data_IF_663260321516
#
_entry.id   IF_663260321516
#
_cell.length_a   1.000
_cell.length_b   1.000
_cell.length_c   1.000
_cell.angle_alpha   90.00
_cell.angle_beta   90.00
_cell.angle_gamma   90.00
#
_symmetry.space_group_name_H-M   'P 1'
#
loop_
_entity.id
_entity.type
_entity.pdbx_description
1 polymer ?
#
# COMPACT_ATOMS: atom_id res chain seq x y z
N UNK A 1 -5.31 -3.55 -16.82
CA UNK A 1 -3.43 -4.02 -17.10
C UNK A 1 -3.91 -5.28 -16.97
N UNK A 2 -4.95 -6.09 -16.33
CA UNK A 2 -5.11 -8.16 -17.17
C UNK A 2 -5.09 -8.30 -18.58
N UNK A 3 -6.10 -6.95 -19.15
CA UNK A 3 -6.27 -7.25 -20.80
C UNK A 3 -4.97 -6.80 -21.51
N UNK A 4 -4.33 -5.93 -20.92
CA UNK A 4 -3.11 -5.44 -21.83
C UNK A 4 -1.46 -6.67 -21.50
N UNK A 5 -1.66 -7.12 -20.30
CA UNK A 5 -0.37 -8.29 -20.27
C UNK A 5 -1.12 -9.80 -20.98
N UNK A 6 -2.07 -9.62 -20.81
CA UNK A 6 -2.71 -10.98 -21.73
C UNK A 6 -2.89 -10.81 -23.52
N UNK A 7 -2.74 -10.04 -23.52
CA UNK A 7 -2.66 -9.33 -25.47
C UNK A 7 -1.09 -9.21 -25.85
N UNK A 8 -0.16 -9.17 -24.55
CA UNK A 8 0.81 -9.43 -24.86
C UNK A 8 1.44 -10.94 -25.07
N UNK A 9 0.31 -11.55 -24.37
CA UNK A 9 0.81 -13.44 -24.62
C UNK A 9 2.04 -13.77 -24.16
N UNK A 10 2.33 -13.04 -22.95
CA UNK A 10 3.86 -13.59 -22.53
C UNK A 10 4.17 -15.21 -22.64
N UNK A 11 5.56 -15.49 -22.62
CA UNK A 11 5.82 -16.80 -22.32
C UNK A 11 6.01 -17.45 -20.89
N UNK A 12 6.04 -16.27 -20.13
CA UNK A 12 6.20 -16.92 -18.81
C UNK A 12 4.90 -16.26 -17.86
N UNK A 13 4.63 -17.25 -16.76
CA UNK A 13 3.55 -16.30 -16.22
C UNK A 13 3.55 -15.09 -15.45
N UNK A 14 2.29 -13.88 -15.24
CA UNK A 14 1.96 -13.07 -14.93
C UNK A 14 1.81 -13.31 -13.13
N UNK A 15 2.55 -12.68 -12.22
CA UNK A 15 2.85 -12.83 -10.70
C UNK A 15 1.79 -11.17 -10.06
N UNK A 16 0.73 -11.74 -9.61
CA UNK A 16 0.03 -10.80 -9.28
C UNK A 16 -0.57 -10.71 -7.74
N UNK A 17 0.66 -9.99 -6.89
CA UNK A 17 0.74 -9.67 -4.95
C UNK A 17 -0.50 -8.62 -4.85
N UNK A 18 -1.28 -8.79 -4.09
CA UNK A 18 -2.22 -8.32 -3.81
C UNK A 18 -2.03 -8.31 -1.67
N UNK A 19 -3.05 -7.53 -1.21
CA UNK A 19 -3.53 -8.01 0.15
C UNK A 19 -4.70 -9.00 -0.27
N UNK A 20 -4.32 -9.71 1.24
CA UNK A 20 -5.04 -11.60 1.58
C UNK A 20 -6.69 -11.01 1.17
N UNK A 21 -7.12 -9.99 1.23
CA UNK A 21 -8.54 -9.47 1.13
C UNK A 21 -9.38 -9.31 -0.15
N UNK A 22 -8.10 -9.27 -1.17
CA UNK A 22 -8.56 -8.68 -2.49
C UNK A 22 -7.97 -9.76 -3.34
N UNK A 23 -7.33 -10.84 -3.00
CA UNK A 23 -7.00 -11.93 -3.78
C UNK A 23 -8.03 -12.43 -4.89
N UNK A 24 -9.28 -13.15 -4.05
CA UNK A 24 -10.27 -13.26 -4.97
C UNK A 24 -11.22 -12.06 -5.54
N UNK A 25 -10.76 -11.09 -5.32
CA UNK A 25 -11.62 -9.92 -6.34
C UNK A 25 -10.42 -10.42 -7.47
N UNK A 26 -8.98 -10.10 -7.62
CA UNK A 26 -8.55 -10.23 -8.70
C UNK A 26 -9.09 -11.60 -9.39
N UNK A 27 -8.84 -12.83 -9.11
CA UNK A 27 -9.73 -13.95 -9.18
C UNK A 27 -10.87 -13.72 -10.29
N UNK A 28 -11.66 -12.99 -9.53
CA UNK A 28 -12.93 -12.14 -10.31
C UNK A 28 -13.28 -11.40 -10.85
N UNK A 29 -12.50 -10.35 -11.35
CA UNK A 29 -12.37 -10.00 -12.81
C UNK A 29 -10.99 -10.54 -13.46
N UNK A 30 -10.08 -11.62 -13.34
CA UNK A 30 -9.92 -12.46 -14.60
C UNK A 30 -10.69 -13.28 -15.18
N UNK A 31 -11.64 -13.50 -13.72
CA UNK A 31 -12.76 -14.84 -14.83
C UNK A 31 -13.45 -13.47 -15.92
N UNK A 32 -13.98 -12.41 -14.98
CA UNK A 32 -14.84 -11.31 -15.52
C UNK A 32 -14.53 -11.20 -17.54
N UNK A 33 -12.94 -10.82 -16.69
CA UNK A 33 -12.68 -9.91 -18.42
C UNK A 33 -11.18 -10.74 -19.30
N UNK A 34 -11.51 -11.84 -18.93
CA UNK A 34 -10.16 -13.05 -19.49
C UNK A 34 -11.47 -14.20 -19.15
N UNK A 35 -12.38 -15.05 -19.78
CA UNK A 35 -12.82 -15.99 -19.07
C UNK A 35 -12.18 -17.24 -19.41
N UNK A 36 -11.32 -17.34 -20.54
CA UNK A 36 -10.76 -18.37 -20.81
C UNK A 36 -9.36 -18.02 -20.43
N UNK A 37 -9.27 -17.40 -19.67
CA UNK A 37 -7.53 -17.52 -18.86
C UNK A 37 -6.99 -18.30 -18.12
N UNK A 38 -6.07 -19.52 -18.19
CA UNK A 38 -5.70 -20.25 -17.31
C UNK A 38 -5.07 -19.45 -16.00
N UNK A 39 -5.67 -19.23 -14.73
CA UNK A 39 -5.20 -18.59 -13.39
C UNK A 39 -4.88 -19.68 -12.05
N UNK A 40 -4.12 -19.20 -11.65
CA UNK A 40 -3.69 -19.84 -10.44
C UNK A 40 -3.78 -18.77 -9.18
N UNK A 41 -4.62 -19.84 -7.61
CA UNK A 41 -4.58 -18.90 -6.65
C UNK A 41 -4.05 -19.53 -5.72
N UNK A 42 -2.33 -19.20 -5.18
CA UNK A 42 -1.49 -19.11 -4.26
C UNK A 42 -2.27 -19.05 -2.73
N UNK A 43 -2.56 -20.19 -2.38
CA UNK A 43 -3.68 -20.63 -1.15
C UNK A 43 -3.07 -21.55 -0.30
N UNK A 44 -3.92 -21.85 1.50
CA UNK A 44 -3.87 -23.13 1.80
C UNK A 44 -2.72 -23.42 3.00
N UNK A 45 -2.02 -24.54 3.27
CA UNK A 45 -0.94 -24.91 3.81
C UNK A 45 0.18 -24.72 2.88
N UNK A 46 1.27 -24.76 3.59
CA UNK A 46 2.33 -24.82 3.29
C UNK A 46 2.75 -25.91 1.52
N UNK A 47 2.56 -26.97 2.15
CA UNK A 47 2.77 -28.16 1.01
C UNK A 47 1.67 -27.68 0.19
N UNK A 48 0.43 -27.41 0.24
CA UNK A 48 -0.33 -27.04 -0.90
C UNK A 48 0.30 -26.01 -2.13
N UNK A 49 0.75 -25.20 -1.00
CA UNK A 49 1.36 -24.11 -1.80
C UNK A 49 3.00 -24.29 -2.88
N UNK A 50 3.49 -25.28 -2.24
CA UNK A 50 4.64 -25.93 -2.69
C UNK A 50 4.52 -26.97 -3.46
N UNK A 51 3.44 -27.38 -3.89
CA UNK A 51 2.76 -28.42 -4.40
C UNK A 51 2.13 -27.63 -5.92
N UNK A 52 1.08 -25.74 -5.85
CA UNK A 52 1.14 -25.54 -6.50
C UNK A 52 1.97 -24.79 -7.50
N UNK A 53 3.19 -24.24 -6.94
CA UNK A 53 4.45 -23.54 -7.22
C UNK A 53 4.78 -24.67 -8.01
N UNK A 54 4.81 -25.50 -8.47
CA UNK A 54 5.66 -26.28 -9.28
C UNK A 54 4.95 -26.45 -10.80
N UNK A 55 3.90 -25.99 -10.90
CA UNK A 55 2.88 -25.85 -12.00
C UNK A 55 2.92 -24.38 -12.91
N UNK A 56 3.48 -23.48 -12.50
CA UNK A 56 2.68 -22.20 -12.40
C UNK A 56 3.01 -21.62 -14.21
N UNK A 57 4.13 -22.48 -14.62
CA UNK A 57 4.44 -22.20 -16.34
C UNK A 57 3.05 -22.47 -17.21
N UNK A 58 2.15 -23.53 -16.49
CA UNK A 58 0.97 -23.74 -16.82
C UNK A 58 -0.30 -22.84 -17.06
N UNK A 59 0.17 -21.97 -16.59
CA UNK A 59 -0.69 -20.89 -16.08
C UNK A 59 -0.12 -19.33 -16.55
N UNK A 60 -1.34 -18.32 -17.23
CA UNK A 60 -1.13 -17.40 -17.79
C UNK A 60 -1.02 -16.12 -15.94
N UNK A 61 -1.48 -16.67 -15.07
CA UNK A 61 -1.74 -15.59 -14.20
C UNK A 61 -1.83 -16.46 -13.08
N UNK A 62 -1.13 -15.82 -11.96
CA UNK A 62 -0.48 -16.64 -10.87
C UNK A 62 -0.98 -15.50 -9.53
N UNK A 63 -2.06 -15.67 -8.82
CA UNK A 63 -2.28 -14.43 -7.86
C UNK A 63 -1.56 -14.89 -6.34
N UNK A 64 -0.89 -13.91 -5.54
CA UNK A 64 -0.49 -14.68 -4.02
C UNK A 64 -0.69 -13.38 -3.29
N UNK A 65 -0.89 -13.39 -2.06
CA UNK A 65 -1.11 -12.21 -1.15
C UNK A 65 0.35 -11.64 -0.43
N UNK A 66 0.99 -10.84 -0.03
CA UNK A 66 1.91 -10.12 0.53
C UNK A 66 2.05 -11.49 1.64
N UNK A 67 1.08 -11.93 2.84
CA UNK A 67 2.01 -12.47 3.69
C UNK A 67 2.16 -13.65 2.94
N UNK A 68 1.93 -13.97 2.56
CA UNK A 68 2.19 -15.73 1.98
C UNK A 68 3.61 -15.55 0.95
N UNK A 69 3.79 -14.54 -0.29
CA UNK A 69 4.83 -14.15 -0.92
C UNK A 69 5.89 -13.90 0.35
N UNK A 70 5.78 -13.00 1.10
CA UNK A 70 7.17 -13.49 2.46
C UNK A 70 7.58 -13.84 2.89
N UNK A 71 6.24 -14.85 3.30
CA UNK A 71 6.39 -16.65 3.78
C UNK A 71 7.37 -17.45 2.65
N UNK A 72 6.78 -17.36 1.85
CA UNK A 72 7.56 -18.27 0.69
C UNK A 72 8.68 -17.97 -0.36
N UNK A 73 9.04 -16.99 -0.17
CA UNK A 73 10.06 -15.62 -0.87
C UNK A 73 11.02 -16.74 -1.73
N UNK A 74 11.99 -18.07 -0.56
CA UNK A 74 12.91 -18.83 -1.48
C UNK A 74 12.41 -19.93 -2.35
N UNK A 75 10.96 -19.74 -2.29
CA UNK A 75 10.20 -20.84 -3.48
C UNK A 75 10.05 -19.95 -4.60
N UNK A 76 10.23 -18.31 -4.87
CA UNK A 76 9.51 -17.53 -5.92
C UNK A 76 11.29 -17.42 -6.49
N UNK A 77 12.48 -17.40 -5.30
CA UNK A 77 13.60 -16.88 -6.17
C UNK A 77 14.09 -17.41 -7.18
N UNK A 78 13.62 -18.52 -8.07
CA UNK A 78 14.27 -19.32 -8.86
C UNK A 78 13.06 -19.48 -10.31
N UNK A 79 12.08 -18.58 -9.74
CA UNK A 79 11.37 -18.63 -10.73
C UNK A 79 11.06 -17.37 -11.81
N UNK A 80 11.24 -17.64 -12.74
CA UNK A 80 10.95 -16.04 -13.96
C UNK A 80 9.52 -15.89 -14.24
N UNK A 81 9.05 -14.34 -13.74
CA UNK A 81 7.44 -14.28 -14.60
C UNK A 81 8.07 -12.89 -15.38
N UNK A 82 6.94 -12.53 -16.54
CA UNK A 82 6.90 -11.72 -17.52
C UNK A 82 6.33 -10.48 -16.83
N UNK A 83 5.75 -10.65 -15.65
CA UNK A 83 4.56 -9.30 -15.06
C UNK A 83 4.75 -9.53 -13.61
N UNK A 84 5.40 -8.70 -12.54
CA UNK A 84 4.97 -8.66 -11.53
C UNK A 84 4.07 -7.74 -11.08
N UNK A 85 3.06 -7.65 -10.77
CA UNK A 85 1.72 -6.29 -10.43
C UNK A 85 1.76 -6.55 -9.08
N UNK A 86 1.62 -5.49 -8.32
CA UNK A 86 1.65 -5.71 -6.96
C UNK A 86 0.52 -4.58 -6.67
N UNK A 87 -0.64 -4.89 -6.06
CA UNK A 87 -1.66 -4.36 -5.96
C UNK A 87 -2.12 -3.62 -4.33
N UNK A 88 -2.35 -2.35 -3.92
CA UNK A 88 -2.59 -1.56 -2.73
C UNK A 88 -0.55 -1.67 -2.30
N UNK A 89 0.08 -0.88 -3.32
CA UNK A 89 1.76 -0.75 -3.17
C UNK A 89 1.88 0.30 -2.32
N UNK A 90 0.94 1.10 -1.17
CA UNK A 90 1.38 1.06 -0.05
C UNK A 90 1.99 -0.18 0.77
N UNK A 91 1.48 -1.11 0.58
CA UNK A 91 2.05 -1.95 1.31
C UNK A 91 3.95 -2.42 1.19
N UNK A 92 4.29 -1.82 0.34
CA UNK A 92 5.85 -1.88 0.54
C UNK A 92 6.42 0.12 0.75
N UNK A 93 5.58 0.83 0.85
CA UNK A 93 6.34 2.27 0.93
C UNK A 93 7.37 2.33 1.58
N UNK A 94 7.34 1.99 3.26
CA UNK A 94 8.57 1.58 4.11
C UNK A 94 8.89 0.36 3.41
N UNK A 95 10.76 1.00 2.42
CA UNK A 95 11.53 -0.17 2.20
C UNK A 95 12.20 -0.74 2.70
N UNK A 96 11.98 -0.87 4.77
CA UNK A 96 12.65 -1.97 5.32
C UNK A 96 11.66 -2.90 5.84
N UNK A 97 10.67 -2.92 5.25
CA UNK A 97 9.43 -4.04 5.50
C UNK A 97 9.34 -5.12 4.71
N UNK A 98 9.83 -6.78 5.50
CA UNK A 98 9.53 -7.69 4.84
C UNK A 98 8.90 -7.77 3.91
N UNK A 99 7.79 -6.98 3.57
CA UNK A 99 6.81 -7.23 2.06
C UNK A 99 7.53 -6.33 1.16
N UNK A 100 8.19 -5.04 1.29
CA UNK A 100 8.82 -4.46 0.26
C UNK A 100 10.30 -5.43 -0.06
N UNK A 101 11.03 -6.09 0.98
CA UNK A 101 11.84 -6.51 0.73
C UNK A 101 11.95 -8.07 -0.12
N UNK A 102 10.86 -8.40 0.02
CA UNK A 102 10.17 -9.67 -0.94
C UNK A 102 10.19 -9.42 -2.21
N UNK A 103 8.97 -8.37 -2.50
CA UNK A 103 8.79 -8.18 -3.96
C UNK A 103 9.73 -7.87 -4.40
N UNK A 104 10.71 -6.89 -4.06
CA UNK A 104 11.81 -6.43 -4.54
C UNK A 104 12.95 -8.15 -5.25
N UNK A 105 12.93 -8.63 -4.58
CA UNK A 105 13.38 -10.57 -4.85
C UNK A 105 12.63 -11.04 -5.98
N UNK A 106 11.66 -10.59 -6.24
CA UNK A 106 10.89 -11.29 -7.65
C UNK A 106 11.56 -10.75 -8.89
N UNK A 107 12.20 -11.98 -9.94
CA UNK A 107 12.78 -11.65 -11.36
C UNK A 107 11.55 -11.73 -12.08
N UNK A 108 11.30 -10.82 -12.44
CA UNK A 108 10.00 -10.52 -13.42
C UNK A 108 10.69 -9.33 -14.38
N UNK A 109 10.25 -9.43 -15.66
CA UNK A 109 10.91 -8.91 -16.73
C UNK A 109 10.17 -7.28 -17.40
N UNK A 110 8.70 -7.30 -16.02
CA UNK A 110 8.26 -5.94 -16.23
C UNK A 110 7.78 -5.95 -15.06
N UNK A 111 7.48 -4.99 -14.34
CA UNK A 111 6.68 -4.54 -13.10
C UNK A 111 5.63 -3.11 -12.77
N UNK A 112 4.31 -3.83 -12.44
CA UNK A 112 3.75 -2.67 -12.39
C UNK A 112 3.28 -2.43 -10.55
N UNK A 113 3.06 -1.04 -10.06
CA UNK A 113 2.31 -1.00 -8.81
C UNK A 113 1.03 -0.34 -8.92
N UNK A 114 0.04 -0.88 -8.45
CA UNK A 114 -1.17 0.18 -8.35
C UNK A 114 -1.37 0.86 -6.80
N UNK A 115 -2.05 1.88 -6.63
CA UNK A 115 -2.43 2.40 -5.76
C UNK A 115 -3.33 3.72 -5.47
N UNK A 116 -4.59 3.65 -4.90
CA UNK A 116 -4.89 4.79 -4.70
C UNK A 116 -4.09 5.87 -3.87
N UNK A 117 -3.13 5.90 -3.22
CA UNK A 117 -2.53 6.39 -2.76
C UNK A 117 -0.97 6.78 -2.60
N UNK A 118 -0.18 6.76 -3.71
CA UNK A 118 0.89 7.02 -4.28
C UNK A 118 2.01 7.77 -2.90
N UNK A 119 1.33 8.80 -2.32
CA UNK A 119 2.09 9.59 -1.40
C UNK A 119 1.12 9.63 -0.33
N UNK A 120 1.51 9.43 0.82
CA UNK A 120 0.82 9.71 2.22
C UNK A 120 1.32 10.97 3.07
N UNK A 121 2.84 9.90 3.42
CA UNK A 121 3.22 10.74 4.91
C UNK A 121 4.58 11.45 3.82
N UNK A 122 5.49 10.71 2.90
CA UNK A 122 6.41 10.80 2.91
C UNK A 122 7.14 10.95 1.40
N UNK A 123 8.02 11.23 1.03
CA UNK A 123 8.65 11.38 -0.28
C UNK A 123 9.64 10.11 -0.77
N UNK A 124 9.77 9.56 0.62
CA UNK A 124 10.54 8.07 0.43
C UNK A 124 9.37 6.85 0.14
N UNK A 125 8.47 7.04 0.53
CA UNK A 125 7.07 6.11 -0.20
C UNK A 125 7.05 6.04 -1.76
N UNK A 126 7.41 7.01 -2.80
CA UNK A 126 7.41 6.84 -3.76
C UNK A 126 8.40 6.54 -4.22
N UNK A 127 9.42 6.59 -3.77
CA UNK A 127 11.26 6.14 -3.97
C UNK A 127 11.17 4.66 -3.77
N UNK A 128 10.09 3.99 -2.55
CA UNK A 128 10.59 2.47 -2.34
C UNK A 128 9.35 2.07 -3.48
N UNK A 129 8.44 2.67 -3.86
CA UNK A 129 7.46 2.49 -4.77
C UNK A 129 8.41 2.21 -6.10
N UNK A 130 9.01 3.06 -6.81
CA UNK A 130 10.04 3.13 -7.82
C UNK A 130 11.14 2.46 -7.71
N UNK A 131 11.57 2.64 -6.77
CA UNK A 131 12.65 0.94 -6.81
C UNK A 131 12.28 0.07 -6.53
N UNK A 132 11.18 -0.64 -6.72
CA UNK A 132 10.91 -1.98 -6.74
C UNK A 132 10.15 -2.21 -9.00
N UNK A 133 9.39 -0.89 -8.68
CA UNK A 133 9.19 -0.32 -10.60
C UNK A 133 10.51 -0.51 -11.61
N UNK A 134 11.20 0.29 -11.22
CA UNK A 134 12.15 0.47 -11.90
C UNK A 134 13.89 0.74 -11.08
N UNK A 135 14.16 -0.27 -10.52
CA UNK A 135 15.78 0.36 -9.79
C UNK A 135 16.74 0.84 -10.09
N UNK A 136 17.27 1.64 -9.21
CA UNK A 136 18.39 2.66 -9.42
C UNK A 136 17.73 3.88 -10.38
N UNK A 137 16.26 4.19 -11.06
CA UNK A 137 15.99 5.11 -11.48
C UNK A 137 15.87 6.47 -10.79
N UNK A 138 15.76 6.66 -9.69
CA UNK A 138 15.40 7.77 -8.65
C UNK A 138 16.68 7.69 -8.04
N UNK A 139 17.97 7.22 -8.37
CA UNK A 139 19.12 6.95 -7.28
C UNK A 139 18.96 5.91 -6.43
N UNK A 140 20.08 5.92 -5.28
CA UNK A 140 20.31 5.52 -3.86
C UNK A 140 19.32 6.88 -2.37
N UNK A 141 18.76 5.71 -2.06
CA UNK A 141 17.56 6.16 -1.07
C UNK A 141 18.52 7.33 -0.56
N UNK A 142 19.71 7.48 -0.44
CA UNK A 142 20.04 8.64 0.15
C UNK A 142 20.51 9.57 -0.50
N UNK A 143 20.76 9.53 -1.63
CA UNK A 143 21.11 10.45 -2.94
C UNK A 143 19.58 11.23 -2.81
N UNK A 144 18.30 10.48 -3.25
CA UNK A 144 16.99 10.85 -3.53
C UNK A 144 16.44 11.47 -2.21
N UNK A 145 16.63 11.30 -1.27
CA UNK A 145 16.24 12.21 0.72
C UNK A 145 17.71 13.06 0.40
N UNK A 146 18.53 13.40 0.27
CA UNK A 146 19.40 14.56 0.52
C UNK A 146 19.19 15.36 -0.35
N UNK A 147 18.49 14.66 -1.64
CA UNK A 147 18.02 15.96 -2.95
C UNK A 147 16.59 16.68 -2.51
N UNK A 148 15.93 15.86 -2.01
CA UNK A 148 14.25 16.20 -2.31
C UNK A 148 14.08 16.15 -0.63
N UNK A 149 14.87 16.68 -0.10
CA UNK A 149 14.30 16.91 1.20
C UNK A 149 13.60 17.92 2.06
N UNK A 150 13.72 18.60 1.07
CA UNK A 150 13.33 20.50 1.44
C UNK A 150 11.94 20.35 0.12
N UNK A 151 11.59 19.68 -0.04
CA UNK A 151 10.36 19.30 -1.52
C UNK A 151 8.98 20.18 -1.25
N UNK A 152 8.59 20.07 0.19
CA UNK A 152 7.23 20.83 0.41
C UNK A 152 7.56 22.12 0.00
N UNK A 153 8.92 22.90 0.23
CA UNK A 153 9.04 24.03 0.06
C UNK A 153 9.52 24.49 -1.26
N UNK A 154 10.02 24.02 -1.66
CA UNK A 154 10.57 24.45 -2.89
C UNK A 154 9.64 23.94 -4.44
N UNK A 155 9.08 24.92 -4.91
CA UNK A 155 8.59 24.41 -6.05
C UNK A 155 9.01 24.22 -7.25
N UNK A 156 10.07 24.70 -7.59
CA UNK A 156 11.34 24.07 -8.62
C UNK A 156 11.37 22.65 -8.55
N UNK A 157 11.99 21.95 -7.13
CA UNK A 157 12.21 20.55 -6.78
C UNK A 157 10.68 19.98 -6.93
N UNK A 158 9.74 20.20 -6.40
CA UNK A 158 8.70 19.66 -6.76
C UNK A 158 8.29 19.40 -8.76
N UNK A 159 8.56 20.18 -9.25
CA UNK A 159 8.26 20.47 -10.66
C UNK A 159 9.39 19.44 -11.19
N UNK A 160 10.60 19.32 -10.55
CA UNK A 160 11.79 18.35 -11.27
C UNK A 160 11.33 17.02 -10.88
N UNK A 161 10.90 16.82 -9.74
CA UNK A 161 10.63 15.26 -9.44
C UNK A 161 9.08 14.98 -10.48
N UNK A 162 8.27 16.06 -10.78
CA UNK A 162 6.85 15.41 -11.19
C UNK A 162 7.14 15.10 -12.41
N UNK A 163 8.50 16.33 -13.21
CA UNK A 163 8.52 15.68 -14.64
C UNK A 163 9.17 14.64 -14.97
N UNK A 164 10.17 13.89 -13.84
CA UNK A 164 10.79 12.61 -13.89
C UNK A 164 10.06 12.01 -13.49
N UNK A 165 9.46 11.99 -12.57
CA UNK A 165 7.95 10.64 -12.50
C UNK A 165 6.90 10.42 -13.72
N UNK A 166 6.61 11.72 -14.05
CA UNK A 166 5.28 11.90 -15.05
C UNK A 166 5.22 10.93 -16.48
N UNK A 167 6.25 10.41 -17.05
CA UNK A 167 5.43 8.93 -18.11
C UNK A 167 5.61 7.89 -17.58
N UNK A 168 5.89 7.53 -16.33
CA UNK A 168 5.49 6.41 -15.76
C UNK A 168 4.48 6.11 -14.49
N UNK A 169 3.92 7.34 -14.27
CA UNK A 169 2.46 7.47 -13.41
C UNK A 169 1.21 7.87 -14.26
N UNK A 170 0.13 7.02 -14.01
CA UNK A 170 -0.93 7.20 -14.91
C UNK A 170 -1.78 7.25 -13.28
N UNK A 171 -2.40 8.52 -12.81
CA UNK A 171 -3.14 9.17 -11.92
C UNK A 171 -4.84 9.31 -12.65
N UNK A 172 -5.60 8.69 -12.04
CA UNK A 172 -7.04 9.23 -12.65
C UNK A 172 -7.76 9.75 -11.98
N UNK A 173 -8.24 10.71 -11.52
CA UNK A 173 -9.23 11.49 -10.67
C UNK A 173 -10.83 10.59 -10.99
N UNK A 174 -11.72 10.17 -9.77
CA UNK A 174 -12.72 9.30 -9.89
C UNK A 174 -13.70 10.15 -10.51
N UNK A 175 -13.78 11.37 -10.60
CA UNK A 175 -14.95 12.70 -10.61
C UNK A 175 -14.39 12.62 -12.32
N UNK A 176 -13.42 12.68 -12.83
CA UNK A 176 -12.53 12.74 -14.61
C UNK A 176 -13.57 11.85 -15.16
N UNK A 177 -13.44 10.47 -14.84
CA UNK A 177 -14.01 8.91 -15.88
C UNK A 177 -15.05 8.71 -15.27
N UNK A 178 -16.04 9.18 -14.13
CA UNK A 178 -17.23 8.66 -13.85
C UNK A 178 -18.58 9.35 -13.86
N UNK A 179 -18.26 10.35 -14.90
CA UNK A 179 -19.83 11.51 -14.86
C UNK A 179 -21.07 10.99 -14.63
N UNK A 180 -21.51 9.66 -14.46
CA UNK A 180 -22.66 9.04 -14.07
C UNK A 180 -23.03 8.65 -12.30
N UNK A 181 -21.71 8.87 -11.75
CA UNK A 181 -22.02 9.13 -10.36
C UNK A 181 -22.17 10.13 -9.80
N UNK A 182 -23.48 10.26 -9.08
CA UNK A 182 -24.20 11.63 -8.27
C UNK A 182 -22.53 12.03 -7.29
N UNK A 183 -22.82 13.52 -7.01
CA UNK A 183 -21.68 13.77 -5.78
C UNK A 183 -21.80 13.08 -4.63
N UNK A 184 -21.23 13.44 -4.40
CA UNK A 184 -20.45 12.68 -2.82
C UNK A 184 -21.55 13.59 -1.69
N UNK A 185 -22.73 13.32 -1.25
CA UNK A 185 -23.05 14.43 -0.62
C UNK A 185 -22.43 13.32 1.34
N UNK A 186 -22.05 14.79 2.01
CA UNK A 186 -21.02 14.84 3.54
C UNK A 186 -22.26 15.11 4.32
N UNK A 187 -22.67 14.23 5.16
CA UNK A 187 -23.68 14.53 6.46
C UNK A 187 -22.89 15.02 7.89
N UNK A 188 -22.38 16.25 8.00
CA UNK A 188 -21.85 15.75 9.75
C UNK A 188 -22.74 15.94 10.59
N UNK A 189 -23.39 14.71 11.38
CA UNK A 189 -23.98 14.64 12.31
C UNK A 189 -23.09 15.30 13.81
N UNK A 190 -23.73 16.29 14.46
CA UNK A 190 -22.95 16.61 15.58
C UNK A 190 -23.89 15.66 16.90
N UNK A 191 -23.12 15.16 17.75
CA UNK A 191 -23.85 14.22 18.72
C UNK A 191 -22.82 14.80 20.48
N UNK A 192 -23.75 15.22 21.00
CA UNK A 192 -23.19 16.03 22.38
C UNK A 192 -23.05 14.88 23.51
N UNK A 193 -21.68 14.96 23.96
CA UNK A 193 -21.47 13.68 25.21
C UNK A 193 -22.54 13.95 26.41
N UNK A 194 -22.67 12.78 26.74
CA UNK A 194 -22.92 12.96 28.09
C UNK A 194 -22.53 13.45 29.39
N UNK A 195 -23.06 13.92 30.67
CA UNK A 195 -22.28 14.42 31.45
C UNK A 195 -21.49 13.21 32.14
N UNK A 196 -21.31 11.93 31.78
CA UNK A 196 -20.42 11.13 32.61
C UNK A 196 -19.03 11.14 31.62
N UNK A 197 -19.26 11.44 30.04
CA UNK A 197 -18.22 11.63 29.21
C UNK A 197 -17.70 12.64 29.17
N UNK A 198 -18.27 14.09 29.37
CA UNK A 198 -17.96 15.17 29.27
C UNK A 198 -16.77 15.70 30.66
N UNK A 199 -17.09 14.92 31.53
CA UNK A 199 -16.46 15.56 33.12
C UNK A 199 -15.17 14.17 32.77
N UNK A 200 -15.16 13.10 32.39
CA UNK A 200 -14.05 12.16 31.83
C UNK A 200 -13.16 12.56 30.89
N UNK A 201 -13.79 13.34 30.24
CA UNK A 201 -12.83 14.03 28.52
C UNK A 201 -11.96 14.92 29.20
N UNK A 202 -12.79 16.61 30.13
CA UNK A 202 -12.19 17.29 30.82
C UNK A 202 -10.77 16.57 31.66
N UNK A 203 -11.01 15.69 32.35
CA UNK A 203 -9.67 15.18 33.04
C UNK A 203 -8.83 14.73 32.70
N UNK A 204 -9.17 13.77 31.51
CA UNK A 204 -8.16 13.20 30.12
C UNK A 204 -7.56 14.68 30.20
N UNK A 205 -8.18 15.34 29.19
CA UNK A 205 -7.12 16.10 28.62
C UNK A 205 -6.73 17.18 29.64
N UNK A 206 -7.02 17.17 30.53
CA UNK A 206 -5.85 18.28 31.91
C UNK A 206 -4.72 17.18 31.92
N UNK A 207 -5.19 16.07 32.09
CA UNK A 207 -3.88 14.91 32.77
C UNK A 207 -2.96 15.45 31.17
N UNK A 208 -3.52 14.75 30.48
CA UNK A 208 -2.83 14.51 29.08
C UNK A 208 -1.64 15.65 28.76
N UNK A 209 -2.82 17.12 28.78
CA UNK A 209 -1.82 18.26 29.18
C UNK A 209 -0.67 18.54 29.63
N UNK A 210 -0.61 18.04 31.23
CA UNK A 210 0.35 18.30 31.86
C UNK A 210 1.61 16.78 31.73
N UNK A 211 1.43 15.75 31.14
CA UNK A 211 1.83 14.61 30.64
C UNK A 211 2.64 15.42 29.62
N UNK A 212 2.08 16.02 28.43
CA UNK A 212 2.86 16.48 27.26
C UNK A 212 3.66 17.59 27.04
N UNK A 213 3.67 18.74 28.82
CA UNK A 213 4.32 19.58 28.32
C UNK A 213 5.71 19.73 28.10
N UNK A 214 6.40 18.39 28.95
CA UNK A 214 7.80 18.02 29.08
C UNK A 214 8.23 17.32 27.88
N UNK A 215 7.49 16.33 27.13
CA UNK A 215 7.65 15.68 26.48
C UNK A 215 7.34 15.78 24.83
N UNK A 216 6.78 17.00 24.38
CA UNK A 216 6.55 17.14 22.86
C UNK A 216 7.93 17.33 21.71
N UNK A 217 9.11 17.49 21.95
CA UNK A 217 10.41 16.80 21.00
C UNK A 217 10.77 15.83 21.84
N UNK A 218 10.40 14.29 22.10
CA UNK A 218 10.49 13.40 22.28
C UNK A 218 10.41 12.17 21.31
N UNK A 219 10.56 11.72 21.25
CA UNK A 219 10.36 10.39 20.51
C UNK A 219 8.80 9.45 21.16
N UNK A 220 9.40 9.71 22.58
CA UNK A 220 8.23 9.05 23.42
C UNK A 220 7.03 10.21 23.81
N UNK A 221 7.53 11.20 23.48
CA UNK A 221 6.09 12.03 23.86
C UNK A 221 4.84 12.51 22.63
N UNK A 222 5.64 11.95 21.45
CA UNK A 222 4.73 11.76 20.15
C UNK A 222 4.03 10.24 20.44
N UNK A 223 4.42 9.35 20.54
CA UNK A 223 3.62 8.34 21.53
C UNK A 223 2.60 8.29 22.42
N UNK A 224 2.90 9.09 23.95
CA UNK A 224 2.09 9.66 24.87
C UNK A 224 1.12 10.23 24.31
N UNK A 225 0.91 11.64 23.52
CA UNK A 225 -0.16 12.12 22.89
C UNK A 225 -1.02 11.53 21.62
N UNK A 226 -0.23 10.22 21.08
CA UNK A 226 -1.18 9.80 20.46
C UNK A 226 -2.32 8.49 20.90
N UNK A 227 -1.28 7.82 22.30
CA UNK A 227 -2.27 7.23 23.00
C UNK A 227 -2.85 7.92 23.92
N UNK A 228 -2.69 9.32 24.03
CA UNK A 228 -4.10 10.36 24.72
C UNK A 228 -5.15 9.96 23.86
N UNK A 229 -4.80 10.79 22.26
CA UNK A 229 -5.82 11.13 21.67
C UNK A 229 -6.78 9.89 21.72
N UNK A 230 -6.11 8.75 21.46
CA UNK A 230 -6.83 7.29 21.27
C UNK A 230 -7.72 6.93 22.30
N UNK A 231 -7.22 7.43 23.56
CA UNK A 231 -8.28 7.20 24.72
C UNK A 231 -9.29 8.09 24.73
N UNK A 232 -8.78 9.48 24.44
CA UNK A 232 -10.15 10.59 24.11
C UNK A 232 -11.59 10.19 23.28
N UNK A 233 -10.50 9.52 21.82
CA UNK A 233 -11.83 9.27 20.89
C UNK A 233 -12.64 7.86 21.63
N UNK A 234 -11.86 7.14 22.52
CA UNK A 234 -12.63 5.94 23.09
C UNK A 234 -13.67 6.19 24.04
N UNK A 235 -13.11 7.24 25.44
CA UNK A 235 -14.42 8.29 26.25
C UNK A 235 -15.58 8.40 25.61
N UNK A 236 -15.24 9.33 23.97
CA UNK A 236 -16.17 10.17 23.24
C UNK A 236 -17.67 8.32 22.75
N UNK A 237 -16.67 7.84 22.64
CA UNK A 237 -17.20 5.99 21.61
C UNK A 237 -18.03 5.47 23.33
N UNK A 238 -17.64 5.23 24.45
CA UNK A 238 -18.03 4.55 25.42
C UNK A 238 -17.17 5.03 27.04
N UNK A 239 -17.48 5.56 28.02
CA UNK A 239 -17.45 5.97 29.31
C UNK A 239 -15.75 4.61 29.47
N UNK A 240 -16.86 3.28 29.20
CA UNK A 240 -16.35 1.93 29.95
C UNK A 240 -15.01 1.26 29.43
N UNK A 241 -14.30 1.88 27.72
CA UNK A 241 -13.78 1.46 27.06
C UNK A 241 -12.32 2.28 27.25
N UNK A 242 -12.12 2.93 28.89
CA UNK A 242 -10.81 2.99 29.10
C UNK A 242 -10.76 2.26 30.28
#
# INVERSE_FOLDING_TARGET
>A
TLCYIHSVSPKKPALIVAPSTLVFNWQKEIERFLPNTKYMVITGSKEDREKLLKDIYDYEFIITSYPLLRRDINLYMDMEFSWCVIDEAQYIKNRKTMNALSVKKINAEHKFALTGTPIENSIMELWSIFDFIMPGYLGSAREFSERFINITDDAELSQSLRNLIRPFVLRRIKKDVLYELPEKIETTVTVELTREQKALYKAFVEKLRRDAEGLLHTSGGRMTILTGILRLRQICCHPLLI
#
